data_IF_245205060597
#
_entry.id   IF_245205060597
#
_cell.length_a   1.000
_cell.length_b   1.000
_cell.length_c   1.000
_cell.angle_alpha   90.00
_cell.angle_beta   90.00
_cell.angle_gamma   90.00
#
_symmetry.space_group_name_H-M   'P 1'
#
loop_
_entity.id
_entity.type
_entity.pdbx_description
1 polymer ?
#
# COMPACT_ATOMS: atom_id res chain seq x y z
N UNK A 1 -23.16 -12.72 23.10
CA UNK A 1 -22.41 -13.49 22.78
C UNK A 1 -21.82 -13.44 21.06
N UNK A 2 -21.49 -12.59 20.95
CA UNK A 2 -21.38 -12.05 19.72
C UNK A 2 -20.19 -12.99 18.84
N UNK A 3 -20.04 -14.17 18.48
CA UNK A 3 -19.03 -14.14 17.55
C UNK A 3 -18.87 -13.43 16.17
N UNK A 4 -18.31 -12.17 16.32
CA UNK A 4 -17.96 -11.40 14.94
C UNK A 4 -17.16 -12.14 14.17
N UNK A 5 -17.56 -12.28 13.31
CA UNK A 5 -16.50 -13.37 12.29
C UNK A 5 -15.35 -12.33 12.07
N UNK A 6 -14.51 -12.03 12.70
CA UNK A 6 -13.25 -11.63 12.23
C UNK A 6 -13.19 -11.51 10.55
N UNK A 7 -13.38 -10.15 10.22
CA UNK A 7 -13.03 -10.11 8.66
C UNK A 7 -11.93 -10.93 8.07
N UNK A 8 -11.63 -11.70 6.95
CA UNK A 8 -10.65 -12.36 6.54
C UNK A 8 -9.53 -11.03 6.32
N UNK A 9 -8.06 -11.03 6.71
CA UNK A 9 -7.42 -9.64 6.64
C UNK A 9 -6.62 -10.24 5.23
N UNK A 10 -6.46 -9.37 4.93
CA UNK A 10 -5.70 -9.24 3.16
C UNK A 10 -4.66 -8.28 2.85
N UNK A 11 -3.61 -8.98 2.27
CA UNK A 11 -2.42 -8.32 2.20
C UNK A 11 -2.52 -6.99 1.04
N UNK A 12 -1.79 -5.89 0.45
CA UNK A 12 -2.10 -5.53 -0.75
C UNK A 12 -0.42 -5.39 -1.15
N UNK A 13 -0.05 -6.14 -2.54
CA UNK A 13 1.12 -5.35 -2.94
C UNK A 13 0.88 -4.35 -3.93
N UNK A 14 0.79 -3.47 -4.12
CA UNK A 14 1.49 -2.52 -5.44
C UNK A 14 2.29 -2.34 -5.92
N UNK A 15 2.75 -2.98 -7.11
CA UNK A 15 4.17 -2.77 -7.79
C UNK A 15 4.04 -1.88 -8.91
N UNK A 16 4.92 -0.45 -8.94
CA UNK A 16 5.08 0.27 -10.12
C UNK A 16 6.13 -0.65 -10.70
N UNK A 17 6.09 -0.17 -12.76
CA UNK A 17 6.87 -0.93 -13.14
C UNK A 17 8.58 -1.29 -13.06
N UNK A 18 9.12 -2.16 -12.91
CA UNK A 18 10.29 -2.19 -12.68
C UNK A 18 11.02 -2.06 -11.13
N UNK A 19 9.86 -2.37 -10.50
CA UNK A 19 10.35 -2.25 -9.06
C UNK A 19 10.27 -3.75 -8.34
N UNK A 20 10.99 -4.07 -7.44
CA UNK A 20 11.28 -5.09 -7.02
C UNK A 20 10.16 -5.94 -5.57
N UNK A 21 9.14 -6.37 -6.75
CA UNK A 21 7.80 -6.50 -5.28
C UNK A 21 7.84 -7.84 -5.19
N UNK A 22 8.04 -9.19 -5.52
CA UNK A 22 7.83 -10.12 -5.39
C UNK A 22 8.87 -10.58 -3.83
N UNK A 23 9.39 -9.96 -3.74
CA UNK A 23 10.03 -10.21 -2.28
C UNK A 23 9.52 -9.44 -0.74
N UNK A 24 8.23 -8.29 -1.59
CA UNK A 24 6.81 -8.30 -0.24
C UNK A 24 5.82 -9.43 -0.52
N UNK A 25 5.76 -10.13 -1.64
CA UNK A 25 4.52 -11.28 -2.15
C UNK A 25 5.21 -12.53 -0.65
N UNK A 26 5.98 -12.56 -1.00
CA UNK A 26 6.85 -13.92 0.32
C UNK A 26 7.16 -13.47 1.29
N UNK A 27 6.91 -12.01 2.05
CA UNK A 27 6.85 -11.04 2.81
C UNK A 27 5.37 -11.30 3.94
N UNK A 28 4.92 -10.63 2.77
CA UNK A 28 2.99 -10.33 3.33
C UNK A 28 1.88 -12.40 3.76
N UNK A 29 2.75 -13.06 2.78
CA UNK A 29 2.57 -14.24 2.87
C UNK A 29 2.61 -14.93 4.42
N UNK A 30 3.61 -14.29 5.00
CA UNK A 30 4.21 -14.57 6.25
C UNK A 30 3.53 -13.78 6.90
N UNK A 31 2.08 -14.88 8.31
CA UNK A 31 1.09 -13.42 8.46
C UNK A 31 -0.32 -13.39 8.08
N UNK A 32 -0.45 -13.42 6.62
CA UNK A 32 -1.69 -12.82 6.19
C UNK A 32 -1.93 -13.84 4.72
N UNK A 33 -2.29 -15.07 4.44
CA UNK A 33 -2.57 -15.88 3.46
C UNK A 33 -2.82 -15.33 2.64
N UNK A 34 -3.65 -14.05 2.39
CA UNK A 34 -4.59 -13.89 1.24
C UNK A 34 -3.45 -12.38 0.59
N UNK A 35 -2.87 -12.52 -0.08
CA UNK A 35 -2.07 -11.60 -0.85
C UNK A 35 -2.64 -11.52 -2.15
N UNK A 36 -2.98 -9.54 -2.38
CA UNK A 36 -3.62 -9.21 -3.38
C UNK A 36 -2.59 -8.79 -4.27
N UNK A 37 -2.19 -8.60 -5.96
CA UNK A 37 -1.05 -7.90 -5.77
C UNK A 37 -1.69 -7.39 -7.17
N UNK A 38 -1.38 -5.85 -7.35
CA UNK A 38 -1.57 -5.10 -8.23
C UNK A 38 -0.28 -4.39 -8.93
N UNK A 39 -0.07 -5.22 -10.21
CA UNK A 39 0.97 -5.05 -11.02
C UNK A 39 0.94 -3.91 -12.36
N UNK A 40 1.70 -2.95 -12.08
CA UNK A 40 2.07 -1.81 -13.66
C UNK A 40 1.93 -2.51 -15.08
N UNK A 41 1.42 -2.54 -15.71
CA UNK A 41 1.58 -3.22 -17.20
C UNK A 41 2.78 -2.09 -17.61
N UNK A 42 3.24 -3.29 -18.69
CA UNK A 42 4.30 -2.74 -19.30
C UNK A 42 4.09 -1.25 -19.79
N UNK A 43 2.80 -1.23 -20.66
CA UNK A 43 2.30 0.24 -21.68
C UNK A 43 1.40 1.25 -20.48
N UNK A 44 0.67 0.80 -19.37
CA UNK A 44 0.13 1.47 -18.46
C UNK A 44 0.53 2.81 -17.96
N UNK A 45 -0.06 3.56 -18.05
CA UNK A 45 0.46 4.89 -17.11
C UNK A 45 0.41 4.80 -15.59
N UNK A 46 0.96 5.42 -15.15
CA UNK A 46 0.96 5.19 -13.12
C UNK A 46 -0.72 5.37 -12.77
N UNK A 47 -1.28 6.48 -13.50
CA UNK A 47 -2.71 7.08 -12.92
C UNK A 47 -3.63 5.72 -13.08
N UNK A 48 -3.48 4.67 -14.36
CA UNK A 48 -4.18 3.70 -14.63
C UNK A 48 -4.15 2.61 -13.90
N UNK A 49 -3.03 2.57 -13.12
CA UNK A 49 -2.85 1.47 -11.98
C UNK A 49 -3.40 2.29 -10.58
N UNK A 50 -3.01 3.71 -9.88
CA UNK A 50 -3.56 4.17 -9.21
C UNK A 50 -5.48 3.91 -9.37
N UNK A 51 -5.98 4.14 -10.04
CA UNK A 51 -7.41 3.88 -10.39
C UNK A 51 -7.80 2.52 -9.81
N UNK A 52 -6.85 1.51 -10.71
CA UNK A 52 -7.18 -0.25 -10.20
C UNK A 52 -6.74 -0.68 -8.62
N UNK A 53 -5.94 0.60 -8.59
CA UNK A 53 -5.98 0.04 -6.77
C UNK A 53 -6.71 0.41 -5.98
N UNK A 54 -7.35 1.51 -6.47
CA UNK A 54 -8.39 1.93 -5.83
C UNK A 54 -9.69 1.03 -6.35
N UNK A 55 -9.77 0.47 -7.60
CA UNK A 55 -11.13 -0.75 -8.00
C UNK A 55 -10.60 -1.58 -6.83
N UNK A 56 -9.56 -2.01 -6.91
CA UNK A 56 -9.58 -3.60 -5.96
C UNK A 56 -9.48 -3.09 -4.08
N UNK A 57 -9.29 -1.80 -3.77
CA UNK A 57 -9.57 -1.83 -2.50
C UNK A 57 -11.16 -1.24 -2.10
N UNK A 58 -11.80 -1.18 -3.31
CA UNK A 58 -13.68 -0.96 -3.01
C UNK A 58 -13.98 -2.50 -2.93
N UNK A 59 -13.17 -3.16 -4.32
CA UNK A 59 -13.71 -4.59 -4.49
C UNK A 59 -13.55 -5.54 -2.80
N UNK A 60 -12.78 -5.20 -2.20
CA UNK A 60 -12.04 -5.81 -0.91
C UNK A 60 -13.18 -5.43 0.05
N UNK A 61 -13.79 -4.01 0.10
CA UNK A 61 -14.70 -3.56 1.09
C UNK A 61 -16.07 -4.28 0.53
N UNK A 62 -16.56 -4.22 -0.67
CA UNK A 62 -17.61 -5.49 -1.10
C UNK A 62 -17.53 -6.29 -0.74
N UNK A 63 -16.48 -7.59 -0.83
CA UNK A 63 -16.98 -8.43 -0.02
C UNK A 63 -16.42 -8.89 1.45
N UNK A 64 -16.34 -7.98 2.54
CA UNK A 64 -16.21 -7.54 3.60
C UNK A 64 -14.76 -8.12 3.80
N UNK A 65 -13.74 -7.79 3.38
CA UNK A 65 -12.94 -8.26 3.27
C UNK A 65 -11.66 -7.21 4.61
N UNK A 66 -10.68 -7.20 5.07
CA UNK A 66 -10.17 -6.74 5.84
C UNK A 66 -8.53 -6.16 4.96
N UNK A 67 -8.48 -4.76 4.39
CA UNK A 67 -7.09 -4.46 4.28
C UNK A 67 -6.44 -4.09 5.35
N UNK A 68 -5.45 -5.08 6.24
CA UNK A 68 -4.86 -5.02 6.93
C UNK A 68 -3.44 -4.77 6.89
N UNK A 69 -3.03 -4.48 5.59
CA UNK A 69 -1.34 -4.06 5.52
C UNK A 69 -1.28 -3.97 3.90
N UNK A 70 -0.50 -3.09 3.43
CA UNK A 70 -0.37 -2.93 2.13
C UNK A 70 0.92 -2.52 1.96
N UNK A 71 2.03 -2.41 0.69
CA UNK A 71 2.98 -2.05 0.35
C UNK A 71 2.87 -1.16 -1.05
N UNK A 72 3.16 -0.37 -1.09
CA UNK A 72 3.26 0.75 -2.80
C UNK A 72 5.31 0.31 -3.32
N UNK A 73 5.56 -0.45 -3.73
CA UNK A 73 6.60 -0.60 -4.59
C UNK A 73 6.89 0.23 -5.51
N UNK A 74 7.97 1.57 -5.85
CA UNK A 74 7.83 2.37 -6.44
C UNK A 74 9.14 2.65 -7.41
N UNK A 75 8.88 2.57 -8.66
CA UNK A 75 10.43 2.67 -9.55
C UNK A 75 10.61 3.89 -9.51
N UNK A 76 12.19 3.87 -9.81
CA UNK A 76 13.16 5.09 -8.93
C UNK A 76 12.58 6.56 -9.70
N UNK A 77 11.95 6.54 -10.48
CA UNK A 77 11.69 8.05 -11.14
C UNK A 77 10.25 8.54 -10.43
N UNK A 78 10.54 9.80 -9.96
CA UNK A 78 9.43 10.68 -9.82
C UNK A 78 9.40 11.78 -10.30
N UNK A 79 8.20 12.06 -11.14
CA UNK A 79 7.68 13.02 -11.92
C UNK A 79 6.30 13.52 -10.94
N UNK A 80 5.97 14.80 -11.43
CA UNK A 80 4.39 15.31 -10.83
C UNK A 80 3.54 14.22 -10.93
N UNK A 81 3.31 13.29 -12.01
CA UNK A 81 2.58 12.54 -12.69
C UNK A 81 1.95 11.41 -11.39
N UNK A 82 3.40 10.63 -11.14
CA UNK A 82 4.18 9.94 -10.55
C UNK A 82 3.61 10.22 -8.78
N UNK A 83 4.02 11.33 -8.83
CA UNK A 83 3.76 11.79 -7.14
C UNK A 83 2.19 12.21 -6.97
N UNK A 84 1.63 12.65 -7.68
CA UNK A 84 -0.51 12.47 -7.95
C UNK A 84 -1.01 11.20 -7.83
N UNK A 85 -0.49 10.57 -9.03
CA UNK A 85 -0.88 9.08 -8.49
C UNK A 85 -0.81 8.31 -7.63
N UNK A 86 0.97 8.31 -6.71
CA UNK A 86 0.85 7.37 -5.85
C UNK A 86 -0.16 8.15 -4.25
N UNK A 87 -0.33 9.44 -4.34
CA UNK A 87 -1.22 10.16 -3.59
C UNK A 87 -2.40 9.92 -3.73
N UNK A 88 -3.25 9.42 -4.86
CA UNK A 88 -4.28 8.75 -5.24
C UNK A 88 -4.29 7.55 -4.72
N UNK A 89 -3.17 6.66 -4.89
CA UNK A 89 -3.22 5.02 -4.52
C UNK A 89 -3.11 5.42 -3.16
N UNK A 90 -2.61 5.96 -2.24
CA UNK A 90 -2.22 6.25 -0.79
C UNK A 90 -3.75 6.37 -0.01
N UNK A 91 -4.36 7.51 -0.45
CA UNK A 91 -5.52 7.68 0.10
C UNK A 91 -6.73 6.90 -0.74
N UNK A 92 -6.62 6.05 -1.18
CA UNK A 92 -7.42 4.74 -1.78
C UNK A 92 -7.13 3.53 -0.75
N UNK A 93 -5.61 3.91 0.16
CA UNK A 93 -5.61 2.63 1.04
C UNK A 93 -5.66 2.55 2.27
N UNK A 94 -5.29 4.34 2.47
CA UNK A 94 -5.27 4.86 3.83
C UNK A 94 -6.91 4.96 4.26
N UNK A 95 -7.77 5.34 4.12
CA UNK A 95 -9.24 6.19 4.08
C UNK A 95 -9.78 4.51 4.43
N UNK A 96 -10.22 3.53 4.30
CA UNK A 96 -10.28 2.44 5.01
C UNK A 96 -10.03 1.75 6.26
N UNK A 97 -8.60 1.91 5.96
CA UNK A 97 -7.95 1.42 7.27
C UNK A 97 -7.96 2.39 8.47
N UNK A 98 -8.39 3.71 8.43
CA UNK A 98 -8.84 5.09 9.16
C UNK A 98 -10.21 4.60 9.57
N UNK A 99 -11.07 4.20 8.40
CA UNK A 99 -12.69 3.58 9.31
C UNK A 99 -12.55 2.46 9.76
N UNK A 100 -11.35 1.22 9.88
CA UNK A 100 -11.28 0.42 10.38
C UNK A 100 -9.99 0.51 11.84
N UNK A 101 -10.07 1.77 12.06
CA UNK A 101 -8.74 2.26 13.04
C UNK A 101 -7.69 1.53 13.16
N UNK A 102 -7.32 0.40 12.19
CA UNK A 102 -5.93 0.21 12.23
C UNK A 102 -5.84 -0.14 10.45
N UNK A 103 -4.25 -0.45 10.66
CA UNK A 103 -3.48 -0.46 9.60
C UNK A 103 -2.48 -0.20 9.29
N UNK A 104 -1.42 -1.46 8.42
CA UNK A 104 -0.12 -0.75 8.10
C UNK A 104 -0.03 -0.19 5.97
N UNK A 105 0.49 0.66 6.19
CA UNK A 105 0.98 1.35 4.65
C UNK A 105 2.74 1.12 4.63
N UNK A 106 3.32 0.45 4.15
CA UNK A 106 4.09 0.88 3.71
C UNK A 106 4.93 1.45 2.18
N UNK A 107 5.45 2.44 2.05
CA UNK A 107 6.30 3.30 1.22
C UNK A 107 7.73 2.83 0.53
N UNK A 108 7.69 1.81 -0.22
CA UNK A 108 8.83 1.44 -1.13
C UNK A 108 9.34 2.11 -2.24
N UNK A 109 10.46 2.90 -1.63
CA UNK A 109 10.97 3.64 -2.96
C UNK A 109 12.79 3.22 -3.64
N UNK A 110 12.87 3.12 -4.21
CA UNK A 110 13.88 2.92 -5.02
C UNK A 110 15.05 3.93 -5.49
N UNK A 111 16.17 4.41 -5.65
CA UNK A 111 16.77 5.03 -6.13
C UNK A 111 15.90 6.34 -6.05
N UNK A 112 16.26 7.41 -6.86
CA UNK A 112 15.71 9.05 -6.58
C UNK A 112 14.49 8.46 -6.28
N UNK A 113 13.27 7.76 -6.32
CA UNK A 113 12.45 7.53 -6.22
C UNK A 113 11.69 7.55 -4.88
N UNK A 114 12.93 7.44 -3.68
CA UNK A 114 12.81 7.10 -2.02
C UNK A 114 12.75 8.20 -1.47
N UNK A 115 12.88 9.31 -2.08
CA UNK A 115 12.66 10.54 -0.94
C UNK A 115 11.75 11.07 -1.09
N UNK A 116 10.88 10.89 -2.65
CA UNK A 116 9.78 10.79 -2.93
C UNK A 116 8.83 9.94 -1.96
N UNK A 117 8.92 9.02 -1.86
CA UNK A 117 8.04 7.62 -1.06
C UNK A 117 8.43 8.36 0.59
N UNK A 118 9.90 8.81 1.09
CA UNK A 118 9.41 9.08 2.43
C UNK A 118 9.07 10.46 2.51
N UNK A 119 9.22 11.09 2.10
CA UNK A 119 8.00 12.75 1.91
C UNK A 119 6.94 12.04 2.09
N UNK A 120 6.21 11.50 0.88
CA UNK A 120 4.51 10.76 1.07
C UNK A 120 4.59 10.29 2.54
N UNK A 121 5.32 9.25 2.96
CA UNK A 121 5.13 8.88 4.31
C UNK A 121 5.09 9.53 5.68
N UNK A 122 5.74 10.50 5.63
CA UNK A 122 5.81 11.38 6.59
C UNK A 122 4.81 11.89 6.62
N UNK A 123 4.40 12.98 5.12
CA UNK A 123 3.36 13.50 5.48
C UNK A 123 1.82 13.09 5.33
N UNK A 124 1.84 11.79 5.04
CA UNK A 124 0.46 11.10 5.57
C UNK A 124 0.84 10.63 6.68
N UNK A 125 1.48 10.11 7.64
CA UNK A 125 1.95 9.17 8.39
C UNK A 125 1.30 10.64 9.73
N UNK A 126 1.67 12.08 9.45
CA UNK A 126 1.24 12.76 10.15
C UNK A 126 -0.18 13.17 9.93
N UNK A 127 -1.18 13.13 8.58
CA UNK A 127 -2.41 13.22 8.59
C UNK A 127 -3.19 12.06 9.47
N UNK A 128 -2.72 10.97 9.61
CA UNK A 128 -3.37 9.73 10.43
C UNK A 128 -3.07 9.70 11.88
N UNK A 129 -2.36 10.08 12.28
CA UNK A 129 -1.68 9.71 13.85
C UNK A 129 -3.22 10.42 14.31
N UNK A 130 -3.50 9.26 15.54
CA UNK A 130 -4.13 8.78 16.62
C UNK A 130 -5.35 7.88 15.74
N UNK A 131 -5.82 7.50 14.21
CA UNK A 131 -5.94 6.50 14.13
C UNK A 131 -5.66 5.29 13.86
N UNK A 132 -4.85 4.98 14.44
CA UNK A 132 -4.29 3.25 14.58
C UNK A 132 -3.78 2.95 13.13
N UNK A 133 -3.69 3.54 12.37
CA UNK A 133 -3.24 3.75 11.25
C UNK A 133 -1.71 3.53 10.84
N UNK A 134 0.04 3.43 10.89
CA UNK A 134 0.95 3.16 10.62
C UNK A 134 1.08 3.49 9.03
N UNK A 135 1.77 5.17 8.73
CA UNK A 135 2.57 4.94 7.50
C UNK A 135 3.54 5.39 7.47
N UNK A 136 4.43 4.32 6.38
CA UNK A 136 5.81 4.48 7.00
C UNK A 136 6.56 4.29 5.58
N UNK A 137 7.90 4.64 5.39
CA UNK A 137 8.77 4.44 4.26
C UNK A 137 9.64 3.17 4.67
N UNK A 138 10.33 2.70 3.52
CA UNK A 138 11.53 1.70 3.67
C UNK A 138 12.27 2.16 3.99
N UNK A 139 12.98 2.46 5.33
CA UNK A 139 14.47 2.32 4.96
C UNK A 139 15.73 1.81 4.23
N UNK A 140 16.31 2.32 3.35
CA UNK A 140 17.11 1.09 2.48
C UNK A 140 17.53 0.17 3.50
N UNK A 141 17.68 -1.57 3.31
CA UNK A 141 17.80 -2.68 3.79
C UNK A 141 16.48 -2.81 5.27
N UNK A 142 15.91 -3.08 4.48
CA UNK A 142 15.18 -4.21 5.05
C UNK A 142 14.76 -3.88 6.67
N UNK A 143 13.36 -3.63 7.17
CA UNK A 143 12.82 -3.63 8.07
C UNK A 143 11.60 -4.84 8.26
N UNK A 144 12.36 -5.93 8.96
CA UNK A 144 11.17 -6.84 9.44
C UNK A 144 10.03 -6.02 10.23
N UNK A 145 8.85 -6.36 9.52
CA UNK A 145 7.72 -6.07 10.18
C UNK A 145 7.16 -7.66 10.64
N UNK A 146 7.57 -7.37 11.77
CA UNK A 146 6.90 -8.40 12.73
C UNK A 146 5.30 -8.31 12.95
#
# INVERSE_FOLDING_TARGET
>A
MDLRFAKTPVSLVVAERGSDWEAWVERFSTGTPDVRVVVQDPEEPVERLAQRVRAQVLELEESGEELARAVIVGAGKTNDSTLSARSLAIRSIVAPMVEQGHGTLLLDGQGAGRFGMMALASTVGGMVRGTGVTVTATGGVVADVA
#
